data_IF_547568489680
#
_entry.id   IF_547568489680
#
_cell.length_a   1.000
_cell.length_b   1.000
_cell.length_c   1.000
_cell.angle_alpha   90.00
_cell.angle_beta   90.00
_cell.angle_gamma   90.00
#
_symmetry.space_group_name_H-M   'P 1'
#
loop_
_entity.id
_entity.type
_entity.pdbx_description
1 polymer ?
#
# COMPACT_ATOMS: atom_id res chain seq x y z
N UNK A 1 -20.17 18.51 -2.21
CA UNK A 1 -19.95 17.30 -1.67
C UNK A 1 -18.66 17.07 -1.52
N UNK A 2 -18.67 16.80 -0.24
CA UNK A 2 -17.11 16.68 0.75
C UNK A 2 -16.59 15.62 -0.30
N UNK A 3 -15.22 16.25 -1.02
CA UNK A 3 -14.26 15.43 -1.29
C UNK A 3 -13.18 15.10 -0.23
N UNK A 4 -13.58 13.54 0.42
CA UNK A 4 -12.31 13.27 0.69
C UNK A 4 -11.18 12.59 -0.10
N UNK A 5 -10.33 13.74 -0.38
CA UNK A 5 -9.40 13.68 -1.72
C UNK A 5 -8.08 12.71 -1.09
N UNK A 6 -8.04 11.50 -0.33
CA UNK A 6 -7.14 10.73 0.54
C UNK A 6 -7.91 9.35 0.64
N UNK A 7 -7.48 8.06 0.50
CA UNK A 7 -7.54 6.81 1.26
C UNK A 7 -6.89 6.99 2.64
N UNK A 8 -8.44 6.89 3.26
CA UNK A 8 -8.33 6.32 4.25
C UNK A 8 -7.65 5.11 4.66
N UNK A 9 -7.30 4.96 5.99
CA UNK A 9 -6.68 3.18 6.92
C UNK A 9 -7.45 1.96 5.87
N UNK A 10 -9.13 2.39 6.12
CA UNK A 10 -10.02 0.93 5.98
C UNK A 10 -10.01 0.71 4.60
N UNK A 11 -10.39 2.31 3.64
CA UNK A 11 -10.20 1.68 2.16
C UNK A 11 -8.62 1.22 1.67
N UNK A 12 -7.82 2.15 1.88
CA UNK A 12 -6.47 1.00 1.72
C UNK A 12 -6.54 -0.02 2.48
N UNK A 13 -6.52 -0.74 3.27
CA UNK A 13 -6.89 -2.10 3.79
C UNK A 13 -7.44 -2.92 2.96
N UNK A 14 -8.44 -2.43 2.44
CA UNK A 14 -9.45 -3.41 1.74
C UNK A 14 -8.48 -3.58 0.55
N UNK A 15 -7.99 -2.28 -0.03
CA UNK A 15 -7.20 -2.70 -1.33
C UNK A 15 -6.15 -3.60 -1.44
N UNK A 16 -4.91 -3.42 -0.01
CA UNK A 16 -4.53 -4.73 0.34
C UNK A 16 -4.87 -6.13 0.58
N UNK A 17 -5.83 -5.98 0.77
CA UNK A 17 -6.88 -7.49 1.25
C UNK A 17 -7.40 -7.89 -0.15
N UNK A 18 -7.88 -7.37 -0.93
CA UNK A 18 -8.90 -7.71 -2.01
C UNK A 18 -8.13 -7.74 -3.17
N UNK A 19 -6.97 -7.22 -3.82
CA UNK A 19 -5.54 -7.12 -4.55
C UNK A 19 -4.43 -7.91 -4.31
N UNK A 20 -3.90 -7.99 -2.90
CA UNK A 20 -2.83 -8.65 -3.13
C UNK A 20 -2.93 -9.50 -2.09
N UNK A 21 -4.27 -9.76 -1.58
CA UNK A 21 -4.69 -11.26 -0.72
C UNK A 21 -3.77 -10.92 0.91
N UNK A 22 -3.41 -9.52 1.10
CA UNK A 22 -2.86 -9.31 2.34
C UNK A 22 -4.17 -9.42 3.21
N UNK A 23 -3.73 -10.48 4.70
CA UNK A 23 -4.36 -10.55 5.41
C UNK A 23 -4.14 -10.55 7.50
N UNK A 24 -2.26 -9.75 6.98
CA UNK A 24 -1.82 -9.70 8.02
C UNK A 24 -2.54 -8.21 8.58
N UNK A 25 -3.17 -7.99 9.70
CA UNK A 25 -3.61 -6.76 10.18
C UNK A 25 -1.86 -5.52 10.11
N UNK A 26 -1.25 -6.54 11.50
CA UNK A 26 0.12 -5.39 11.40
C UNK A 26 0.62 -5.22 10.00
N UNK A 27 1.24 -6.21 9.25
CA UNK A 27 1.55 -5.92 8.31
C UNK A 27 0.47 -4.53 7.25
N UNK A 28 -0.52 -4.82 7.19
CA UNK A 28 -1.06 -4.01 6.23
C UNK A 28 -1.39 -2.48 7.21
N UNK A 29 -1.17 -2.11 8.44
CA UNK A 29 -0.84 -1.10 9.20
C UNK A 29 0.82 -0.60 9.02
N UNK A 30 1.63 -1.25 8.82
CA UNK A 30 2.79 -1.20 8.40
C UNK A 30 3.04 -0.40 6.94
N UNK A 31 2.18 -1.17 6.41
CA UNK A 31 2.37 -0.59 4.89
C UNK A 31 1.60 0.71 4.86
N UNK A 32 0.93 0.77 5.52
CA UNK A 32 0.03 2.01 5.26
C UNK A 32 0.67 3.21 6.04
N UNK A 33 1.70 2.81 7.14
CA UNK A 33 2.44 4.22 7.51
C UNK A 33 3.70 3.91 6.88
N UNK A 34 4.30 2.84 6.12
CA UNK A 34 5.17 3.15 4.51
C UNK A 34 4.74 4.40 3.74
N UNK A 35 3.26 4.76 3.53
CA UNK A 35 2.68 5.01 2.27
C UNK A 35 2.21 6.68 2.68
N UNK A 36 2.06 6.82 3.97
CA UNK A 36 1.45 7.79 4.31
C UNK A 36 2.76 8.49 5.05
N UNK A 37 3.33 9.96 4.56
CA UNK A 37 4.80 10.33 4.62
C UNK A 37 4.52 11.90 5.11
N UNK A 38 3.48 12.43 5.29
CA UNK A 38 2.95 13.67 6.31
C UNK A 38 2.20 13.29 6.79
N UNK A 39 1.67 12.29 7.58
CA UNK A 39 1.49 11.27 8.91
C UNK A 39 -0.04 11.70 9.26
N UNK A 40 -0.94 12.17 7.67
CA UNK A 40 -2.12 12.90 8.14
C UNK A 40 -3.50 11.49 8.25
N UNK A 41 -2.88 10.48 8.35
CA UNK A 41 -3.69 9.08 8.63
C UNK A 41 -4.56 9.10 7.50
N UNK A 42 -4.22 9.61 6.35
CA UNK A 42 -5.05 9.55 4.77
C UNK A 42 -3.58 8.96 4.42
N UNK A 43 -3.90 8.57 2.65
CA UNK A 43 -3.25 8.45 1.83
C UNK A 43 -3.03 9.26 0.33
N UNK A 44 -3.08 10.60 0.46
CA UNK A 44 -3.46 11.33 -1.02
C UNK A 44 -2.45 10.30 -2.32
N UNK A 45 -2.92 10.69 -4.06
CA UNK A 45 -2.72 10.42 -4.53
C UNK A 45 -0.88 10.32 -5.01
N UNK A 46 -0.58 11.27 -4.47
CA UNK A 46 0.60 11.34 -5.11
C UNK A 46 1.42 10.18 -4.02
N UNK A 47 1.36 10.25 -2.43
CA UNK A 47 1.42 9.40 -1.71
C UNK A 47 1.35 7.71 -2.14
N UNK A 48 -0.06 7.76 -2.65
CA UNK A 48 -0.19 6.47 -3.72
C UNK A 48 0.49 6.37 -4.28
N UNK A 49 0.69 6.76 -5.45
CA UNK A 49 1.69 6.38 -6.77
C UNK A 49 2.91 6.20 -6.10
N UNK A 50 3.62 6.79 -5.24
CA UNK A 50 5.01 6.65 -4.59
C UNK A 50 5.19 6.00 -4.18
N UNK A 51 4.68 5.54 -3.16
CA UNK A 51 4.62 4.13 -2.47
C UNK A 51 4.40 2.77 -3.09
N UNK A 52 3.01 2.72 -3.84
CA UNK A 52 2.96 1.93 -4.93
C UNK A 52 3.99 1.52 -5.42
N UNK A 53 4.86 2.34 -6.28
CA UNK A 53 5.75 1.90 -7.07
C UNK A 53 7.20 1.56 -6.15
N UNK A 54 7.42 2.07 -5.40
CA UNK A 54 8.35 1.38 -4.30
C UNK A 54 7.68 0.33 -3.72
N UNK A 55 6.71 -0.17 -3.44
CA UNK A 55 5.87 -1.56 -2.80
C UNK A 55 6.18 -2.48 -3.68
N UNK A 56 5.55 -2.08 -5.26
CA UNK A 56 5.17 -2.84 -6.26
C UNK A 56 6.25 -3.48 -6.79
N UNK A 57 8.02 -2.73 -6.91
CA UNK A 57 8.95 -2.75 -6.89
C UNK A 57 10.00 -3.98 -6.08
N UNK A 58 9.62 -3.75 -4.85
CA UNK A 58 9.83 -4.51 -3.82
C UNK A 58 9.15 -6.05 -4.29
N UNK A 59 8.06 -5.83 -4.26
CA UNK A 59 7.29 -7.07 -3.93
C UNK A 59 7.72 -8.01 -5.61
N UNK A 60 7.66 -7.04 -6.10
CA UNK A 60 8.02 -8.11 -8.05
C UNK A 60 9.28 -8.03 -7.80
N UNK A 61 10.62 -7.88 -7.35
CA UNK A 61 12.01 -8.34 -7.39
C UNK A 61 11.44 -10.01 -6.13
N UNK A 62 10.90 -9.83 -5.00
CA UNK A 62 10.90 -11.15 -4.60
C UNK A 62 9.61 -11.82 -5.43
N UNK A 63 8.74 -11.68 -5.80
CA UNK A 63 8.23 -12.96 -6.53
C UNK A 63 8.66 -13.04 -8.14
N UNK A 64 9.74 -12.48 -8.80
CA UNK A 64 10.54 -12.56 -9.76
C UNK A 64 11.84 -13.69 -9.06
N UNK A 65 12.40 -14.05 -7.98
CA UNK A 65 13.15 -14.80 -7.29
C UNK A 65 12.65 -15.77 -7.15
N UNK A 66 12.38 -16.96 -8.46
CA UNK A 66 11.77 -18.51 -8.66
C UNK A 66 11.56 -18.93 -10.03
N UNK A 67 12.58 -19.61 -10.49
CA UNK A 67 14.13 -20.24 -10.00
C UNK A 67 14.95 -19.94 -11.19
N UNK A 68 15.81 -19.38 -11.01
CA UNK A 68 17.45 -19.41 -11.53
C UNK A 68 18.37 -20.76 -11.48
N UNK A 69 17.48 -21.83 -12.18
CA UNK A 69 18.24 -23.43 -12.49
C UNK A 69 18.19 -24.03 -11.35
#
# INVERSE_FOLDING_TARGET
>A
KSGNTGLDRNKFRGILHNIFGMTDDTLMDRVFSAFDKDNDNSINVKEWVKGLSVFLRGTFEEKLKLPSF
#
